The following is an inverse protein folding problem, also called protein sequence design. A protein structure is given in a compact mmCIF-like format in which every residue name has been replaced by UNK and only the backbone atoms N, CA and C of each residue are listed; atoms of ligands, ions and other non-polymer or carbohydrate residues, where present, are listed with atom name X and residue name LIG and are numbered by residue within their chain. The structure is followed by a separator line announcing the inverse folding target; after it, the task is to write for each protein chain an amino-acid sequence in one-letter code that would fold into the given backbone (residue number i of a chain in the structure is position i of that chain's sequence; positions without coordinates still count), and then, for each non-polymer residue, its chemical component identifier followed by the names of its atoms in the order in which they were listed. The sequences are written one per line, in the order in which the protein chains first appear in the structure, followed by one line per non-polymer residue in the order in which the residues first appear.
data_IF_485739598599
#
_entry.id   IF_485739598599
#
_cell.length_a   1.000
_cell.length_b   1.000
_cell.length_c   1.000
_cell.angle_alpha   90.00
_cell.angle_beta   90.00
_cell.angle_gamma   90.00
#
_symmetry.space_group_name_H-M   'P 1'
#
loop_
_entity.id
_entity.type
_entity.pdbx_description
1 polymer ?
#
# COMPACT_ATOMS: atom_id res chain seq x y z
N UNK A 1 29.19 27.84 -32.23
CA UNK A 1 28.08 28.69 -31.73
C UNK A 1 28.03 28.37 -30.22
N UNK A 2 28.27 29.29 -29.38
CA UNK A 2 27.72 29.11 -28.21
C UNK A 2 26.33 28.97 -28.10
N UNK A 3 26.44 27.83 -27.57
CA UNK A 3 24.97 27.31 -27.43
C UNK A 3 24.36 27.77 -25.87
N UNK A 4 23.65 28.99 -25.34
CA UNK A 4 23.36 29.27 -24.17
C UNK A 4 22.43 28.43 -23.56
N UNK A 5 22.82 27.73 -22.46
CA UNK A 5 21.89 26.95 -21.80
C UNK A 5 20.53 27.57 -21.26
N UNK A 6 20.76 28.48 -21.21
CA UNK A 6 18.99 29.19 -21.00
C UNK A 6 18.54 30.37 -22.04
N UNK A 7 18.33 29.65 -22.90
CA UNK A 7 17.90 29.99 -23.93
C UNK A 7 16.48 29.08 -24.39
N UNK A 8 16.02 29.91 -24.66
CA UNK A 8 14.34 29.19 -24.49
C UNK A 8 14.11 28.49 -25.69
N UNK A 9 15.11 28.67 -27.39
CA UNK A 9 15.43 28.25 -27.87
C UNK A 9 15.69 26.96 -27.86
N UNK A 10 17.13 26.58 -27.22
CA UNK A 10 17.36 25.58 -26.73
C UNK A 10 16.72 24.48 -26.18
N UNK A 11 15.75 24.81 -25.05
CA UNK A 11 14.65 24.40 -24.59
C UNK A 11 13.64 23.90 -25.55
N UNK A 12 13.32 24.07 -26.42
CA UNK A 12 12.31 23.85 -27.22
C UNK A 12 12.83 23.38 -28.83
N UNK A 13 13.57 22.92 -28.74
CA UNK A 13 14.64 22.44 -29.59
C UNK A 13 13.76 21.08 -29.45
N UNK A 14 13.47 20.54 -31.57
CA UNK A 14 12.84 19.32 -31.83
C UNK A 14 13.07 18.36 -31.51
N UNK A 15 14.54 17.97 -31.43
CA UNK A 15 15.04 17.04 -31.54
C UNK A 15 14.98 16.10 -29.86
N UNK A 16 14.80 16.98 -28.62
CA UNK A 16 14.39 17.16 -27.51
C UNK A 16 13.05 16.34 -27.12
N UNK A 17 12.55 16.77 -27.98
CA UNK A 17 10.88 16.14 -28.21
C UNK A 17 10.71 14.92 -28.62
N UNK A 18 11.48 14.28 -29.84
CA UNK A 18 11.52 13.12 -30.57
C UNK A 18 12.42 12.49 -29.60
N UNK A 19 13.42 12.99 -28.54
CA UNK A 19 14.13 11.74 -28.14
C UNK A 19 12.97 11.01 -27.25
N UNK A 20 12.52 11.89 -26.30
CA UNK A 20 11.86 12.17 -24.85
C UNK A 20 10.71 11.15 -25.63
N UNK A 21 9.89 11.75 -26.55
CA UNK A 21 8.83 10.77 -27.33
C UNK A 21 9.59 8.76 -27.38
N UNK A 22 10.94 9.03 -28.04
CA UNK A 22 11.35 7.94 -28.58
C UNK A 22 11.69 6.83 -27.07
N UNK A 23 11.89 7.55 -26.06
CA UNK A 23 11.99 6.94 -24.67
C UNK A 23 10.68 6.41 -24.37
N UNK A 24 9.58 7.07 -24.40
CA UNK A 24 8.61 6.57 -23.80
C UNK A 24 7.67 5.40 -24.48
N UNK A 25 8.07 5.75 -26.09
CA UNK A 25 7.64 4.72 -27.10
C UNK A 25 8.24 3.58 -26.84
N UNK A 26 9.25 3.48 -26.91
CA UNK A 26 10.31 2.49 -26.08
C UNK A 26 10.01 1.72 -25.06
N UNK A 27 9.86 2.11 -23.74
CA UNK A 27 9.50 1.86 -22.84
C UNK A 27 7.82 1.53 -22.63
N UNK A 28 7.00 1.70 -23.90
CA UNK A 28 5.46 1.21 -23.53
C UNK A 28 5.79 -0.26 -24.50
N UNK A 29 6.41 -0.34 -25.58
CA UNK A 29 6.69 -1.47 -26.12
C UNK A 29 7.14 -2.47 -25.19
N UNK A 30 8.13 -2.09 -24.31
CA UNK A 30 9.31 -2.89 -23.79
C UNK A 30 7.91 -3.71 -22.53
N UNK A 31 7.61 -2.68 -22.04
CA UNK A 31 6.24 -3.29 -20.61
C UNK A 31 4.93 -3.95 -21.53
N UNK A 32 4.04 -3.67 -22.76
CA UNK A 32 3.26 -4.02 -23.53
C UNK A 32 3.62 -5.46 -24.25
N UNK A 33 5.20 -5.81 -24.32
CA UNK A 33 5.37 -7.20 -25.02
C UNK A 33 5.73 -8.32 -24.01
N UNK A 34 5.97 -8.20 -23.07
CA UNK A 34 5.95 -8.44 -22.16
C UNK A 34 4.79 -9.07 -21.41
N UNK A 35 3.77 -7.93 -20.76
CA UNK A 35 2.43 -8.64 -21.01
C UNK A 35 1.55 -9.09 -21.64
N UNK A 36 2.06 -9.52 -22.83
CA UNK A 36 1.34 -10.51 -23.62
C UNK A 36 2.23 -11.71 -23.60
N UNK A 37 3.39 -11.96 -23.19
CA UNK A 37 4.27 -13.15 -23.51
C UNK A 37 4.47 -13.94 -22.05
N UNK A 38 4.41 -15.05 -21.80
CA UNK A 38 4.61 -16.21 -20.58
C UNK A 38 5.69 -15.89 -20.42
N UNK A 39 7.09 -15.46 -21.45
CA UNK A 39 8.52 -15.57 -20.89
C UNK A 39 8.97 -14.71 -20.24
N UNK A 40 8.51 -13.29 -20.84
CA UNK A 40 8.69 -12.20 -19.60
C UNK A 40 7.94 -12.02 -18.48
N UNK A 41 7.07 -13.06 -17.62
CA UNK A 41 6.09 -12.91 -16.57
C UNK A 41 6.93 -12.56 -15.51
N UNK A 42 8.24 -12.79 -15.07
CA UNK A 42 9.22 -12.81 -14.03
C UNK A 42 9.39 -11.34 -13.21
N UNK A 43 9.95 -10.39 -14.84
CA UNK A 43 9.81 -9.26 -15.11
C UNK A 43 8.76 -8.45 -15.19
N UNK A 44 7.76 -8.66 -15.47
CA UNK A 44 6.08 -7.72 -15.52
C UNK A 44 6.11 -7.64 -13.81
N UNK A 45 5.95 -9.60 -13.49
CA UNK A 45 5.87 -9.24 -11.79
C UNK A 45 6.54 -8.49 -11.26
N UNK A 46 8.15 -8.41 -11.73
CA UNK A 46 8.76 -7.33 -10.24
C UNK A 46 8.32 -6.22 -10.52
N UNK A 47 8.05 -5.75 -11.43
CA UNK A 47 7.54 -4.21 -11.89
C UNK A 47 5.59 -3.92 -11.65
N UNK A 48 5.11 -4.77 -11.58
CA UNK A 48 3.73 -5.00 -10.62
C UNK A 48 3.62 -4.60 -9.23
N UNK A 49 4.61 -5.21 -8.96
CA UNK A 49 5.30 -5.96 -7.03
C UNK A 49 5.96 -4.41 -6.80
N UNK A 50 6.44 -3.33 -7.15
CA UNK A 50 7.67 -2.67 -6.97
C UNK A 50 6.69 -1.24 -6.53
N UNK A 51 6.36 -0.87 -5.14
CA UNK A 51 5.79 0.62 -4.80
C UNK A 51 6.85 1.66 -4.34
N UNK A 52 7.00 2.45 -4.56
CA UNK A 52 7.62 3.52 -3.70
C UNK A 52 7.58 3.19 -2.18
N UNK A 53 5.92 3.32 -2.17
CA UNK A 53 5.78 3.70 -0.69
C UNK A 53 5.98 2.49 0.05
N UNK A 54 6.13 1.19 -0.33
CA UNK A 54 7.02 0.30 1.02
C UNK A 54 8.46 0.56 0.66
N UNK A 55 9.07 1.64 -0.14
CA UNK A 55 10.22 2.01 0.93
C UNK A 55 10.68 2.73 1.86
N UNK A 56 9.46 3.79 1.36
CA UNK A 56 9.25 4.84 2.55
C UNK A 56 8.81 3.57 4.02
N UNK A 57 7.87 2.96 3.70
CA UNK A 57 7.24 2.10 4.87
C UNK A 57 8.44 1.50 5.63
N UNK A 58 9.43 0.55 4.82
CA UNK A 58 10.52 0.30 5.04
C UNK A 58 11.34 0.63 5.99
N UNK A 59 11.68 2.13 5.23
CA UNK A 59 12.66 2.72 5.60
C UNK A 59 12.47 3.60 7.15
N UNK A 60 11.24 3.66 7.68
CA UNK A 60 10.49 3.94 8.45
C UNK A 60 11.24 3.23 9.79
N UNK A 61 11.77 4.06 10.77
CA UNK A 61 12.22 3.38 11.84
C UNK A 61 10.98 2.97 12.57
N UNK A 62 11.02 1.08 12.93
CA UNK A 62 10.50 0.91 13.79
C UNK A 62 10.53 1.10 15.28
N UNK A 63 11.67 0.91 15.33
CA UNK A 63 12.24 1.23 16.66
C UNK A 63 11.54 3.19 17.62
N UNK A 64 11.67 3.72 16.81
CA UNK A 64 11.12 5.17 17.14
C UNK A 64 9.37 5.30 16.67
N UNK A 65 8.59 4.40 16.53
CA UNK A 65 7.20 4.44 16.32
C UNK A 65 6.36 4.98 17.55
N UNK A 66 5.60 5.49 17.84
CA UNK A 66 4.89 5.47 18.99
C UNK A 66 3.77 4.20 19.04
N UNK A 67 4.07 3.57 20.47
CA UNK A 67 2.96 2.65 20.80
C UNK A 67 1.67 3.66 20.61
N UNK A 68 0.51 3.03 20.40
CA UNK A 68 -0.72 3.16 20.15
C UNK A 68 -1.56 3.03 21.57
N UNK A 69 -1.99 4.25 22.15
CA UNK A 69 -2.82 4.41 23.14
C UNK A 69 -4.21 3.96 23.09
N UNK A 70 -4.93 3.92 21.73
CA UNK A 70 -6.34 3.98 21.70
C UNK A 70 -6.47 2.59 21.14
N UNK A 71 -5.49 1.39 20.71
CA UNK A 71 -6.25 0.38 20.00
C UNK A 71 -5.12 -0.44 20.29
N UNK A 72 -5.33 -1.91 20.93
CA UNK A 72 -4.61 -2.85 21.75
C UNK A 72 -4.85 -4.55 20.57
N UNK A 73 -3.86 -4.94 21.19
CA UNK A 73 -4.88 -6.55 20.63
C UNK A 73 -4.47 -7.10 21.29
N UNK A 74 -5.36 -8.28 21.43
CA UNK A 74 -5.42 -9.37 23.12
C UNK A 74 -5.15 -10.68 21.94
N UNK A 75 -4.00 -11.58 22.21
CA UNK A 75 -3.48 -12.82 21.27
C UNK A 75 -4.28 -13.89 22.23
N UNK A 76 -5.39 -14.24 21.36
CA UNK A 76 -5.58 -15.66 21.52
C UNK A 76 -5.34 -17.40 21.20
N UNK A 77 -3.98 -16.82 20.78
CA UNK A 77 -3.89 -17.86 19.79
C UNK A 77 -3.48 -19.58 20.70
N UNK A 78 -2.74 -19.06 22.03
CA UNK A 78 -2.98 -20.20 23.19
C UNK A 78 -4.09 -20.76 23.67
N UNK A 79 -5.47 -20.47 23.03
CA UNK A 79 -6.50 -20.44 23.60
C UNK A 79 -7.66 -21.50 22.58
N UNK A 80 -7.75 -22.71 22.89
CA UNK A 80 -8.28 -23.92 22.09
C UNK A 80 -9.52 -23.92 21.98
N UNK A 81 -10.70 -23.64 22.86
CA UNK A 81 -12.07 -23.81 23.33
C UNK A 81 -12.80 -22.30 23.58
N UNK A 82 -14.00 -22.60 22.90
CA UNK A 82 -14.55 -21.55 23.06
C UNK A 82 -15.18 -20.70 24.32
N UNK A 83 -15.03 -21.51 25.64
CA UNK A 83 -15.60 -21.40 26.90
C UNK A 83 -14.44 -20.09 26.92
N UNK A 84 -12.76 -20.90 26.83
CA UNK A 84 -12.18 -19.83 27.78
C UNK A 84 -11.88 -18.85 26.44
N UNK A 85 -12.53 -18.88 25.59
CA UNK A 85 -12.31 -17.33 24.76
C UNK A 85 -13.55 -16.64 25.32
N UNK A 86 -14.39 -17.23 25.68
CA UNK A 86 -15.41 -16.21 26.12
C UNK A 86 -15.10 -15.70 27.63
N UNK A 87 -14.67 -16.68 28.27
CA UNK A 87 -13.88 -15.44 29.71
C UNK A 87 -12.77 -14.67 29.14
N UNK A 88 -12.13 -15.10 27.91
CA UNK A 88 -10.81 -13.76 27.96
C UNK A 88 -11.96 -12.75 27.55
N UNK A 89 -13.39 -12.67 26.49
CA UNK A 89 -13.74 -11.60 26.30
C UNK A 89 -14.32 -10.93 27.19
N UNK A 90 -14.85 -11.48 28.19
CA UNK A 90 -15.70 -11.13 29.46
C UNK A 90 -14.62 -10.25 30.55
N UNK A 91 -13.48 -11.05 30.50
CA UNK A 91 -11.87 -10.40 31.17
C UNK A 91 -11.84 -9.01 30.87
N UNK A 92 -11.72 -8.75 29.43
CA UNK A 92 -11.49 -7.70 28.76
C UNK A 92 -12.53 -6.47 28.84
N UNK A 93 -14.02 -7.50 28.66
CA UNK A 93 -15.44 -6.46 28.51
C UNK A 93 -15.09 -5.41 30.61
N UNK A 94 -14.72 -6.30 31.35
CA UNK A 94 -15.10 -5.77 32.57
C UNK A 94 -13.56 -4.69 32.96
N UNK A 95 -12.81 -4.29 31.98
CA UNK A 95 -11.98 -3.11 31.94
C UNK A 95 -12.52 -2.08 31.06
N UNK A 96 -13.89 -1.85 30.85
CA UNK A 96 -14.23 -1.00 29.98
C UNK A 96 -13.99 -0.26 28.79
N UNK A 97 -14.00 -0.87 27.94
CA UNK A 97 -13.21 -0.77 26.50
C UNK A 97 -14.56 -0.19 25.69
N UNK A 98 -14.38 0.87 25.07
CA UNK A 98 -15.32 1.33 24.06
C UNK A 98 -15.64 0.37 22.87
N UNK A 99 -14.99 -0.35 22.79
CA UNK A 99 -15.17 -1.57 21.58
C UNK A 99 -14.06 -2.96 21.43
N UNK A 100 -15.11 -3.56 21.32
CA UNK A 100 -14.23 -4.89 21.22
C UNK A 100 -14.62 -5.24 20.02
N UNK A 101 -13.42 -5.65 19.20
CA UNK A 101 -13.18 -6.67 18.25
C UNK A 101 -12.77 -7.58 17.83
N UNK A 102 -14.02 -8.59 17.70
CA UNK A 102 -13.81 -10.19 17.13
C UNK A 102 -13.01 -10.47 15.62
N UNK A 103 -11.70 -10.88 15.89
CA UNK A 103 -10.99 -10.85 14.13
C UNK A 103 -11.01 -12.51 14.36
N UNK A 104 -11.96 -13.46 14.78
CA UNK A 104 -12.26 -14.57 14.54
C UNK A 104 -13.42 -15.22 14.57
N UNK A 105 -13.45 -16.10 13.37
CA UNK A 105 -14.61 -16.72 13.02
C UNK A 105 -14.92 -17.69 13.95
N UNK A 106 -16.52 -17.69 14.07
CA UNK A 106 -16.78 -18.72 14.73
C UNK A 106 -17.77 -19.73 14.19
N UNK A 107 -17.51 -20.75 13.25
CA UNK A 107 -18.28 -21.79 12.27
C UNK A 107 -19.49 -22.34 13.38
N UNK A 108 -20.89 -22.40 12.86
CA UNK A 108 -21.85 -23.41 13.44
C UNK A 108 -21.01 -25.05 13.39
N UNK A 109 -20.71 -25.32 14.32
CA UNK A 109 -20.64 -26.68 15.09
C UNK A 109 -21.18 -27.34 16.31
N UNK A 110 -21.33 -28.81 16.23
CA UNK A 110 -22.08 -29.57 17.27
C UNK A 110 -21.89 -29.71 18.91
N UNK A 111 -20.81 -28.26 19.07
CA UNK A 111 -20.32 -27.62 20.56
C UNK A 111 -21.24 -26.96 21.24
N UNK A 112 -22.41 -27.76 21.86
CA UNK A 112 -23.96 -27.15 21.98
C UNK A 112 -23.34 -26.00 23.70
N UNK A 113 -22.73 -26.62 24.51
CA UNK A 113 -22.41 -26.25 25.53
C UNK A 113 -21.49 -24.64 25.59
N UNK A 114 -20.31 -25.06 25.09
CA UNK A 114 -19.10 -23.95 24.39
C UNK A 114 -20.11 -22.49 23.47
N UNK A 115 -20.61 -22.92 22.67
CA UNK A 115 -21.92 -22.11 21.96
C UNK A 115 -22.77 -21.31 22.89
N UNK A 116 -23.40 -21.97 23.52
CA UNK A 116 -23.75 -21.25 24.66
C UNK A 116 -23.98 -19.89 25.80
N UNK A 117 -22.11 -20.52 25.96
CA UNK A 117 -21.47 -20.04 26.91
C UNK A 117 -20.83 -18.76 26.04
N UNK A 118 -20.59 -18.58 24.98
CA UNK A 118 -19.87 -18.03 23.99
C UNK A 118 -20.92 -16.72 23.86
N UNK A 119 -22.31 -17.30 23.25
CA UNK A 119 -23.65 -16.24 23.09
C UNK A 119 -23.79 -16.23 24.25
N UNK A 120 -24.23 -16.42 25.34
CA UNK A 120 -24.82 -15.65 26.66
C UNK A 120 -23.56 -14.37 26.68
N UNK A 121 -22.16 -15.10 27.05
CA UNK A 121 -21.21 -13.85 27.01
C UNK A 121 -21.51 -12.38 26.11
N UNK A 122 -22.03 -12.78 24.98
CA UNK A 122 -21.35 -11.77 23.70
C UNK A 122 -22.79 -10.96 24.27
N UNK A 123 -23.72 -11.42 24.87
CA UNK A 123 -25.03 -10.73 24.71
C UNK A 123 -25.30 -9.69 25.99
N UNK A 124 -24.55 -10.12 27.30
CA UNK A 124 -24.56 -9.14 28.31
C UNK A 124 -23.54 -8.14 28.76
N UNK A 125 -22.14 -8.20 27.24
CA UNK A 125 -21.69 -7.24 27.60
C UNK A 125 -22.37 -5.77 26.99
N UNK A 126 -21.93 -4.62 27.83
CA UNK A 126 -22.43 -3.16 27.29
C UNK A 126 -21.46 -2.56 26.00
N UNK A 127 -20.20 -3.21 25.90
CA UNK A 127 -19.44 -2.52 25.21
C UNK A 127 -20.05 -2.63 23.55
N UNK A 128 -19.74 -1.84 22.84
CA UNK A 128 -19.99 -2.13 21.28
C UNK A 128 -19.19 -3.29 21.04
N UNK A 129 -19.48 -4.64 20.16
CA UNK A 129 -18.77 -5.71 20.14
C UNK A 129 -19.04 -5.89 18.42
N UNK A 130 -17.88 -5.71 17.61
CA UNK A 130 -17.64 -5.91 15.98
C UNK A 130 -16.83 -7.53 15.81
N UNK A 131 -17.77 -8.33 15.15
CA UNK A 131 -16.94 -9.49 14.71
C UNK A 131 -17.12 -9.49 13.40
N UNK A 132 -15.84 -10.10 13.44
CA UNK A 132 -15.64 -10.74 11.72
C UNK A 132 -16.49 -11.21 10.76
N UNK A 133 -16.40 -10.96 9.78
CA UNK A 133 -17.11 -12.04 8.46
C UNK A 133 -16.43 -12.37 7.48
N UNK A 134 -16.69 -13.18 6.75
CA UNK A 134 -15.90 -13.67 5.01
C UNK A 134 -16.80 -13.40 4.00
N UNK A 135 -16.33 -13.04 3.11
CA UNK A 135 -17.20 -12.49 1.59
C UNK A 135 -16.78 -14.08 0.80
N UNK A 136 -17.36 -14.78 0.31
CA UNK A 136 -17.03 -15.61 -0.13
C UNK A 136 -16.78 -15.40 -1.90
N UNK A 137 -16.62 -15.77 -2.97
CA UNK A 137 -16.39 -15.50 -4.36
C UNK A 137 -18.17 -15.49 -4.70
N UNK A 138 -18.78 -16.40 -4.38
CA UNK A 138 -19.89 -16.17 -4.90
C UNK A 138 -21.10 -14.92 -4.19
N UNK A 139 -19.91 -13.94 -3.28
CA UNK A 139 -20.97 -12.74 -2.66
C UNK A 139 -21.67 -13.37 -1.34
N UNK A 140 -21.58 -14.55 -0.83
CA UNK A 140 -22.30 -15.13 -0.08
C UNK A 140 -21.22 -14.52 1.24
N UNK A 141 -22.31 -14.12 2.15
CA UNK A 141 -21.39 -13.27 3.65
C UNK A 141 -21.52 -15.13 4.29
N UNK A 142 -20.05 -15.35 5.02
CA UNK A 142 -20.42 -15.93 5.81
C UNK A 142 -19.99 -15.71 7.32
N UNK A 143 -21.09 -15.72 8.07
CA UNK A 143 -21.08 -14.96 9.57
C UNK A 143 -21.02 -15.78 10.57
N UNK A 144 -20.45 -15.24 11.55
CA UNK A 144 -20.30 -16.42 12.97
C UNK A 144 -21.76 -16.83 13.09
N UNK A 145 -22.03 -18.43 13.69
CA UNK A 145 -23.22 -18.80 14.18
C UNK A 145 -23.94 -18.10 15.05
N UNK A 146 -23.54 -16.87 16.38
CA UNK A 146 -24.72 -16.18 17.17
C UNK A 146 -24.64 -14.73 16.04
N UNK A 147 -24.06 -14.82 15.17
CA UNK A 147 -24.76 -13.52 14.53
C UNK A 147 -25.85 -13.20 14.18
N UNK A 148 -26.93 -14.05 13.68
CA UNK A 148 -28.39 -14.08 13.65
C UNK A 148 -29.15 -13.97 14.44
N UNK A 149 -28.53 -14.63 15.93
CA UNK A 149 -29.55 -14.62 17.47
C UNK A 149 -28.71 -13.30 17.91
N UNK A 150 -28.26 -12.25 17.92
CA UNK A 150 -27.64 -11.37 18.34
C UNK A 150 -27.68 -10.09 17.23
N UNK A 151 -28.26 -9.37 17.06
CA UNK A 151 -28.22 -8.35 16.13
C UNK A 151 -28.23 -7.15 16.58
N UNK A 152 -27.65 -6.70 17.85
CA UNK A 152 -26.89 -5.50 18.18
C UNK A 152 -25.25 -5.72 18.10
N UNK A 153 -25.17 -6.92 17.54
CA UNK A 153 -23.86 -7.34 16.85
C UNK A 153 -23.82 -6.20 15.60
N UNK A 154 -22.72 -5.94 16.05
CA UNK A 154 -21.78 -5.02 14.38
C UNK A 154 -21.03 -6.20 13.44
N UNK A 155 -21.15 -6.28 12.09
CA UNK A 155 -20.61 -7.44 11.59
C UNK A 155 -19.78 -6.26 10.62
N UNK A 156 -18.75 -7.24 10.26
CA UNK A 156 -17.80 -6.86 9.02
C UNK A 156 -16.72 -7.71 8.18
N UNK A 157 -16.45 -7.78 7.07
CA UNK A 157 -16.11 -8.62 6.41
C UNK A 157 -14.54 -8.58 6.94
N UNK A 158 -13.96 -9.48 7.05
CA UNK A 158 -12.27 -9.58 7.05
C UNK A 158 -11.59 -10.14 5.85
N UNK A 159 -11.76 -10.46 4.66
CA UNK A 159 -11.18 -10.55 3.21
C UNK A 159 -10.45 -9.68 3.44
N UNK A 160 -9.01 -9.81 3.12
CA UNK A 160 -7.81 -8.58 3.01
C UNK A 160 -8.29 -8.69 1.09
N UNK A 161 -8.73 -7.82 0.39
CA UNK A 161 -8.26 -7.56 -0.88
C UNK A 161 -6.64 -8.11 -1.11
N UNK A 162 -6.36 -9.40 -1.76
CA UNK A 162 -5.25 -9.68 -1.80
C UNK A 162 -5.34 -9.20 -3.84
N UNK A 163 -4.74 -7.75 -3.53
CA UNK A 163 -4.68 -7.34 -4.97
C UNK A 163 -3.64 -7.63 -5.77
N UNK A 164 -4.11 -8.61 -6.87
CA UNK A 164 -3.37 -9.69 -7.82
C UNK A 164 -2.19 -9.41 -7.79
N UNK A 165 -1.56 -9.03 -7.22
CA UNK A 165 -0.04 -9.21 -6.95
C UNK A 165 0.44 -10.45 -6.89
N UNK A 166 1.91 -10.45 -7.69
CA UNK A 166 2.66 -11.89 -7.46
C UNK A 166 3.33 -12.24 -5.58
N UNK A 167 3.38 -10.84 -5.57
CA UNK A 167 4.10 -10.90 -4.07
C UNK A 167 3.02 -11.57 -2.65
N UNK A 168 1.59 -11.36 -3.07
CA UNK A 168 0.78 -11.04 -2.11
C UNK A 168 1.00 -10.52 -1.05
N UNK A 169 2.00 -9.50 -1.09
CA UNK A 169 1.89 -8.57 -0.33
C UNK A 169 0.43 -7.52 0.28
N UNK A 170 0.24 -7.78 1.16
CA UNK A 170 -0.96 -6.86 1.80
C UNK A 170 -0.41 -5.57 2.39
N UNK A 171 -1.02 -4.67 0.79
CA UNK A 171 -0.88 -3.22 1.27
C UNK A 171 -2.31 -2.09 1.50
N UNK A 172 -3.16 -2.93 1.14
CA UNK A 172 -4.56 -2.15 1.26
C UNK A 172 -5.53 -3.12 1.73
N UNK A 173 -6.72 -2.22 1.75
CA UNK A 173 -8.07 -2.71 2.30
C UNK A 173 -8.63 -2.49 1.58
N UNK A 174 -9.98 -2.50 1.33
CA UNK A 174 -11.65 -1.92 0.72
C UNK A 174 -12.48 -1.90 2.17
N UNK A 175 -12.85 -0.55 1.94
CA UNK A 175 -13.74 0.31 3.20
C UNK A 175 -15.13 -0.79 3.11
N UNK A 176 -15.54 -0.69 2.02
CA UNK A 176 -16.58 -1.49 1.64
C UNK A 176 -16.90 -2.08 0.40
N UNK A 177 -17.84 -3.11 0.42
CA UNK A 177 -17.95 -4.04 -0.91
C UNK A 177 -19.91 -4.00 -1.30
N UNK A 178 -19.83 -3.27 -2.50
CA UNK A 178 -21.38 -3.43 -3.02
C UNK A 178 -21.70 -5.06 -3.52
N UNK A 179 -22.89 -5.30 -2.45
CA UNK A 179 -23.01 -6.69 -2.73
C UNK A 179 -24.60 -6.89 -3.01
N UNK A 180 -25.54 -6.84 -4.67
CA UNK A 180 -26.65 -6.22 -4.80
C UNK A 180 -26.91 -4.85 -4.33
N UNK A 181 -28.11 -5.26 -3.63
CA UNK A 181 -28.58 -3.64 -3.39
C UNK A 181 -27.77 -3.38 -1.49
N UNK A 182 -27.14 -4.30 -1.37
CA UNK A 182 -26.56 -4.16 -0.06
C UNK A 182 -25.12 -3.49 -0.06
N UNK A 183 -24.82 -3.02 1.01
CA UNK A 183 -23.13 -2.25 1.13
C UNK A 183 -22.55 -3.17 2.40
N UNK A 184 -21.87 -3.66 2.10
CA UNK A 184 -20.99 -4.41 3.16
C UNK A 184 -19.78 -3.88 3.72
N UNK A 185 -19.50 -3.66 4.98
CA UNK A 185 -18.23 -2.74 5.42
C UNK A 185 -17.59 -3.62 6.35
N UNK A 186 -15.99 -3.42 5.58
CA UNK A 186 -14.91 -4.07 6.35
C UNK A 186 -14.83 -4.04 8.03
N UNK A 187 -14.07 -5.45 8.19
CA UNK A 187 -14.02 -4.77 9.94
C UNK A 187 -13.46 -3.89 10.99
N UNK A 188 -12.31 -3.34 9.55
CA UNK A 188 -11.67 -1.79 10.37
C UNK A 188 -12.44 -0.83 10.24
N UNK A 189 -13.13 -0.89 8.70
CA UNK A 189 -14.05 0.12 9.22
C UNK A 189 -15.12 -0.05 10.14
N UNK A 190 -16.06 -0.90 10.27
CA UNK A 190 -17.30 -1.27 11.84
C UNK A 190 -16.15 -1.00 13.19
N UNK A 191 -15.27 -0.98 13.54
CA UNK A 191 -14.82 -0.39 14.21
C UNK A 191 -14.42 0.70 14.42
N UNK A 192 -13.91 1.35 13.37
CA UNK A 192 -13.58 3.30 13.38
C UNK A 192 -14.93 3.75 13.46
N UNK A 193 -16.14 3.25 13.01
CA UNK A 193 -17.25 3.74 13.06
C UNK A 193 -18.24 3.26 14.66
N UNK A 194 -17.86 1.96 15.11
CA UNK A 194 -17.85 2.17 16.82
C UNK A 194 -17.28 2.96 17.39
N UNK A 195 -16.06 3.29 17.52
CA UNK A 195 -15.20 3.76 18.21
C UNK A 195 -15.71 5.87 17.77
N UNK A 196 -15.64 5.82 16.52
CA UNK A 196 -15.94 7.27 16.35
C UNK A 196 -17.10 7.11 14.96
N UNK A 197 -18.59 7.36 15.63
CA UNK A 197 -19.81 7.45 14.57
C UNK A 197 -19.91 8.49 13.88
N UNK A 198 -18.86 9.54 14.14
CA UNK A 198 -19.18 10.86 12.61
C UNK A 198 -18.45 10.56 11.98
N UNK A 199 -17.35 9.47 11.78
CA UNK A 199 -16.26 8.73 10.95
C UNK A 199 -16.81 9.35 9.64
N UNK A 200 -16.08 9.69 8.58
CA UNK A 200 -16.12 10.50 7.51
C UNK A 200 -15.26 9.34 6.30
N UNK A 201 -15.92 8.67 5.57
CA UNK A 201 -15.45 7.18 4.83
C UNK A 201 -15.95 7.87 2.78
N UNK A 202 -14.50 7.18 2.51
CA UNK A 202 -15.37 6.89 1.24
C UNK A 202 -15.84 5.55 0.78
N UNK A 203 -16.86 5.27 0.06
CA UNK A 203 -17.70 4.15 -0.16
C UNK A 203 -16.30 3.67 -1.59
N UNK A 204 -16.50 1.94 -1.17
CA UNK A 204 -16.21 1.19 -2.56
C UNK A 204 -14.49 1.43 -2.12
N UNK A 205 -13.83 2.29 -1.84
CA UNK A 205 -12.15 2.72 -1.94
C UNK A 205 -11.50 2.06 -1.46
N UNK A 206 -10.46 1.38 -2.14
CA UNK A 206 -9.49 0.48 -2.04
C UNK A 206 -8.36 1.75 -0.76
N UNK A 207 -7.71 1.33 0.02
CA UNK A 207 -6.95 2.48 0.52
C UNK A 207 -6.14 1.60 1.36
N UNK A 208 -4.46 2.54 1.14
CA UNK A 208 -3.47 2.14 1.86
C UNK A 208 -3.03 2.22 3.21
N UNK A 209 -2.45 0.81 3.71
CA UNK A 209 -3.07 0.72 5.06
C UNK A 209 -1.11 1.28 5.59
N UNK A 210 -1.54 2.31 6.40
CA UNK A 210 -0.09 3.02 6.94
C UNK A 210 0.68 2.19 8.11
N UNK A 211 1.02 1.26 7.74
CA UNK A 211 2.15 0.34 8.67
C UNK A 211 2.74 1.14 9.60
N UNK A 212 3.41 2.50 9.05
CA UNK A 212 4.61 3.24 9.74
C UNK A 212 3.69 4.58 10.79
N UNK A 213 2.74 4.37 10.74
CA UNK A 213 2.37 5.18 11.88
C UNK A 213 2.34 5.29 13.52
N UNK A 214 2.13 3.59 14.00
CA UNK A 214 2.34 3.60 15.00
C UNK A 214 2.30 1.70 15.25
N UNK A 215 2.91 1.76 16.76
CA UNK A 215 3.06 0.73 17.17
C UNK A 215 1.79 -0.04 17.55
N UNK A 216 1.48 -1.05 17.41
CA UNK A 216 0.11 -1.74 18.16
C UNK A 216 0.57 -2.29 19.02
N UNK A 217 0.27 -2.77 20.19
CA UNK A 217 0.53 -3.57 21.16
C UNK A 217 0.06 -4.84 21.40
N UNK A 218 0.54 -5.81 21.25
CA UNK A 218 0.18 -6.97 21.83
C UNK A 218 -0.27 -7.49 23.43
N UNK A 219 -1.22 -7.93 23.78
CA UNK A 219 -1.35 -8.66 25.20
C UNK A 219 -1.72 -9.54 25.29
N UNK A 220 -1.08 -10.77 26.10
CA UNK A 220 -1.90 -12.37 26.46
C UNK A 220 -3.01 -12.05 27.34
N UNK A 221 -3.57 -13.15 27.59
CA UNK A 221 -4.88 -13.25 27.85
C UNK A 221 -4.55 -12.85 29.75
N UNK A 222 -3.37 -13.49 30.36
CA UNK A 222 -2.59 -13.37 31.71
C UNK A 222 -2.35 -12.33 31.97
N UNK A 223 -2.12 -11.01 31.05
CA UNK A 223 -1.75 -9.66 31.70
C UNK A 223 -2.84 -8.53 31.30
N UNK A 224 -4.17 -9.21 30.91
CA UNK A 224 -5.47 -8.18 30.68
C UNK A 224 -5.56 -7.19 31.98
N UNK A 225 -5.47 -8.24 32.90
CA UNK A 225 -5.69 -7.02 34.20
C UNK A 225 -4.12 -5.97 34.19
N UNK A 226 -3.30 -6.62 33.92
CA UNK A 226 -1.94 -4.86 34.25
C UNK A 226 -2.05 -4.04 33.27
N UNK A 227 -3.58 -4.06 32.30
CA UNK A 227 -3.80 -3.37 30.87
C UNK A 227 -4.85 -2.20 31.44
N UNK A 228 -5.97 -2.81 32.71
CA UNK A 228 -7.62 -2.79 32.74
C UNK A 228 -7.46 -0.59 32.42
N UNK A 229 -6.28 0.00 33.50
CA UNK A 229 -6.43 1.66 33.35
C UNK A 229 -6.56 2.11 31.75
N UNK A 230 -5.60 1.05 30.45
CA UNK A 230 -4.86 1.18 29.51
C UNK A 230 -6.26 0.99 28.00
N UNK A 231 -7.21 -0.37 28.44
CA UNK A 231 -8.25 -0.31 27.63
C UNK A 231 -9.46 0.23 28.16
N UNK A 232 -9.35 0.91 28.92
CA UNK A 232 -10.81 1.77 29.46
C UNK A 232 -10.84 2.57 28.02
N UNK A 233 -12.27 2.55 27.67
CA UNK A 233 -12.97 3.96 26.25
C UNK A 233 -11.90 3.37 25.39
N UNK A 234 -10.87 2.86 25.59
CA UNK A 234 -10.36 2.15 23.63
C UNK A 234 -10.81 1.04 23.22
N UNK A 235 -9.92 0.91 21.82
CA UNK A 235 -10.36 -0.19 20.90
C UNK A 235 -9.78 -1.63 21.24
N UNK A 236 -10.31 -3.09 21.51
CA UNK A 236 -9.44 -3.88 21.77
C UNK A 236 -10.05 -5.10 21.15
N UNK A 237 -8.88 -5.36 20.08
CA UNK A 237 -8.93 -6.47 18.92
C UNK A 237 -8.39 -7.44 19.73
N UNK A 238 -9.41 -8.94 19.51
CA UNK A 238 -9.32 -9.84 19.81
C UNK A 238 -8.50 -11.15 18.53
N UNK A 239 -7.92 -11.43 18.90
CA UNK A 239 -7.69 -12.16 17.12
C UNK A 239 -6.05 -13.27 17.56
N UNK A 240 -5.68 -14.34 16.70
CA UNK A 240 -4.92 -15.15 16.90
C UNK A 240 -3.39 -14.12 16.13
N UNK A 241 -2.88 -14.09 17.35
CA UNK A 241 -1.60 -12.97 16.75
C UNK A 241 -0.55 -13.39 16.76
N UNK A 242 -0.30 -14.71 16.93
CA UNK A 242 0.93 -15.46 17.49
C UNK A 242 1.05 -16.67 16.38
N UNK A 243 -0.26 -17.32 15.76
CA UNK A 243 -0.40 -17.90 15.26
C UNK A 243 0.46 -18.07 13.43
N UNK A 244 1.47 -18.89 12.66
CA UNK A 244 1.60 -18.84 11.78
C UNK A 244 0.64 -19.54 10.54
N UNK A 245 -0.32 -19.44 10.98
CA UNK A 245 -2.24 -19.70 10.31
C UNK A 245 -2.31 -18.30 9.60
N UNK A 246 -2.06 -17.30 10.74
CA UNK A 246 -2.50 -15.60 10.10
C UNK A 246 -1.73 -14.90 10.03
N UNK A 247 -0.50 -15.30 9.35
CA UNK A 247 0.78 -14.81 9.07
C UNK A 247 0.59 -14.14 7.63
N UNK A 248 0.41 -12.62 7.50
CA UNK A 248 0.32 -12.05 6.07
C UNK A 248 1.72 -11.14 5.95
N UNK A 249 2.29 -11.25 4.52
CA UNK A 249 3.29 -10.70 4.00
C UNK A 249 2.70 -9.32 3.91
N UNK A 250 3.29 -8.58 4.34
CA UNK A 250 3.09 -7.00 4.10
C UNK A 250 4.48 -5.91 3.69
N UNK A 251 4.49 -4.95 3.51
CA UNK A 251 5.18 -3.93 3.06
C UNK A 251 6.91 -3.86 4.51
N UNK A 252 6.37 -4.04 5.58
CA UNK A 252 7.20 -4.09 6.88
C UNK A 252 7.53 -5.07 7.41
N UNK A 253 7.03 -6.44 6.67
CA UNK A 253 7.04 -8.36 6.99
C UNK A 253 6.39 -8.39 7.63
N UNK A 254 6.34 -9.59 7.83
CA UNK A 254 4.77 -10.66 8.47
C UNK A 254 4.82 -9.74 9.40
N UNK A 255 3.29 -9.28 9.25
CA UNK A 255 1.95 -9.48 10.66
C UNK A 255 0.85 -10.59 10.28
N UNK A 256 0.35 -10.21 11.85
CA UNK A 256 -0.95 -11.21 12.19
C UNK A 256 -1.81 -10.45 11.70
N UNK A 257 -3.27 -11.17 11.66
CA UNK A 257 -4.13 -10.47 10.39
C UNK A 257 -5.10 -9.64 11.95
N UNK A 258 -5.00 -10.00 13.04
CA UNK A 258 -5.60 -9.04 14.08
C UNK A 258 -4.75 -7.11 14.23
N UNK A 259 -3.62 -7.65 14.10
CA UNK A 259 -2.82 -6.35 13.97
C UNK A 259 -2.69 -5.61 12.50
N UNK A 260 -3.14 -6.14 11.48
CA UNK A 260 -3.20 -5.64 10.50
C UNK A 260 -4.76 -4.64 10.32
N UNK A 261 -5.41 -5.51 10.90
CA UNK A 261 -7.21 -5.13 11.20
C UNK A 261 -6.94 -3.84 11.87
N UNK A 262 -6.16 -3.79 12.69
CA UNK A 262 -5.82 -2.50 14.06
C UNK A 262 -5.27 -1.58 13.31
N UNK A 263 -3.97 -1.90 12.57
CA UNK A 263 -3.52 -0.87 11.92
C UNK A 263 -4.33 -0.43 10.85
N UNK A 264 -5.32 -1.21 10.36
CA UNK A 264 -6.11 -0.38 9.19
C UNK A 264 -7.12 0.55 9.79
N UNK A 265 -7.84 -0.23 10.91
CA UNK A 265 -8.59 0.62 12.03
C UNK A 265 -7.90 2.38 12.43
N UNK A 266 -6.77 2.08 13.12
CA UNK A 266 -6.00 3.14 13.06
C UNK A 266 -5.90 4.15 12.33
N UNK A 267 -5.41 3.83 11.04
CA UNK A 267 -5.27 4.52 9.65
C UNK A 267 -6.76 5.48 9.74
N UNK A 268 -8.18 4.30 9.53
CA UNK A 268 -9.20 5.63 9.00
C UNK A 268 -9.33 6.48 10.22
N UNK A 269 -9.32 5.99 11.44
CA UNK A 269 -9.47 6.88 12.95
C UNK A 269 -9.02 8.48 12.50
N UNK A 270 -8.01 8.32 11.84
CA UNK A 270 -6.57 9.34 12.34
C UNK A 270 -6.79 10.38 10.89
N UNK A 271 -7.35 9.68 10.04
CA UNK A 271 -6.91 9.89 8.16
C UNK A 271 -6.09 10.35 8.03
N UNK A 272 -5.25 8.75 8.21
CA UNK A 272 -3.61 8.61 7.81
C UNK A 272 -3.45 7.84 6.47
N UNK A 273 -4.35 7.57 5.57
CA UNK A 273 -4.57 7.38 4.55
C UNK A 273 -3.35 7.73 3.39
N UNK A 274 -2.61 7.02 2.97
CA UNK A 274 -1.67 7.12 2.11
C UNK A 274 -2.10 7.29 0.53
N UNK A 275 -2.51 8.61 0.02
CA UNK A 275 -2.76 8.57 -1.25
C UNK A 275 -1.83 8.16 -1.97
N UNK A 276 -1.63 7.60 -3.27
CA UNK A 276 -1.02 7.49 -3.87
C UNK A 276 -1.53 8.49 -5.51
N UNK A 277 -0.46 8.73 -6.08
CA UNK A 277 -0.61 9.51 -7.28
C UNK A 277 -1.30 8.73 -8.54
N UNK A 278 -2.55 9.56 -9.17
CA UNK A 278 -3.09 8.36 -10.06
C UNK A 278 -1.88 8.25 -11.42
N UNK A 279 -1.96 7.16 -12.07
CA UNK A 279 -1.06 6.70 -12.98
C UNK A 279 -0.90 8.09 -13.91
N UNK A 280 -2.27 8.32 -14.81
CA UNK A 280 -1.80 9.29 -15.67
C UNK A 280 -0.99 10.63 -15.43
N UNK A 281 -1.22 10.64 -14.16
CA UNK A 281 -0.34 12.50 -13.29
C UNK A 281 0.71 12.07 -13.46
N UNK A 282 1.31 10.86 -12.74
CA UNK A 282 2.70 9.66 -12.83
C UNK A 282 3.16 9.98 -14.15
N UNK A 283 2.48 9.54 -15.24
CA UNK A 283 2.89 9.41 -16.74
C UNK A 283 3.36 10.91 -17.15
N UNK A 284 2.28 11.74 -16.89
CA UNK A 284 2.86 13.52 -17.39
C UNK A 284 3.86 13.43 -16.43
N UNK A 285 4.17 13.57 -15.44
CA UNK A 285 5.42 14.13 -14.81
C UNK A 285 6.68 13.46 -15.48
N UNK A 286 6.53 12.02 -15.33
CA UNK A 286 7.61 11.33 -15.66
C UNK A 286 8.35 11.78 -17.10
N UNK A 287 7.12 12.22 -18.21
CA UNK A 287 7.27 12.73 -19.24
C UNK A 287 7.96 14.12 -19.29
N UNK A 288 7.48 15.16 -18.29
CA UNK A 288 8.29 16.37 -18.33
C UNK A 288 9.41 16.15 -17.37
N UNK A 289 9.57 15.88 -16.44
CA UNK A 289 11.07 15.26 -15.93
C UNK A 289 12.04 15.05 -16.89
N UNK A 290 11.59 13.85 -17.43
CA UNK A 290 12.18 12.63 -18.89
C UNK A 290 12.92 14.17 -19.63
N UNK A 291 12.07 14.86 -19.92
CA UNK A 291 12.35 16.14 -21.15
C UNK A 291 13.11 16.69 -20.46
N UNK A 292 12.86 17.22 -19.18
CA UNK A 292 13.76 18.39 -19.06
C UNK A 292 15.55 17.63 -18.97
N UNK A 293 15.34 16.07 -18.67
CA UNK A 293 16.72 15.48 -18.26
C UNK A 293 17.22 15.29 -19.64
N UNK A 294 16.46 15.36 -20.49
CA UNK A 294 17.05 15.40 -22.28
C UNK A 294 17.70 16.14 -22.92
N UNK A 295 17.34 17.58 -22.43
CA UNK A 295 17.64 19.14 -22.27
C UNK A 295 19.34 19.13 -21.33
N UNK A 296 19.03 18.74 -20.36
CA UNK A 296 20.34 18.73 -19.65
C UNK A 296 21.19 17.82 -20.12
N UNK A 297 21.41 16.58 -20.57
CA UNK A 297 22.00 15.55 -20.97
C UNK A 297 22.38 15.90 -22.37
N UNK A 298 21.73 16.77 -23.51
CA UNK A 298 21.81 17.19 -24.81
C UNK A 298 23.08 18.28 -24.40
N UNK A 299 22.64 19.82 -23.24
CA UNK A 299 24.08 20.00 -22.89
C UNK A 299 25.06 19.81 -22.35
N UNK A 300 25.16 18.93 -21.71
CA UNK A 300 26.51 18.19 -21.01
C UNK A 300 27.28 17.39 -21.96
N UNK A 301 26.51 16.93 -23.46
CA UNK A 301 27.00 16.00 -24.20
C UNK A 301 27.94 17.42 -25.18
N UNK A 302 26.56 18.26 -25.42
CA UNK A 302 27.65 19.50 -26.34
C UNK A 302 28.85 20.30 -26.02
N UNK A 303 28.95 19.92 -24.25
CA UNK A 303 29.96 21.20 -23.77
C UNK A 303 31.35 20.07 -23.50
N UNK A 304 30.82 18.66 -23.22
CA UNK A 304 32.02 18.06 -22.62
C UNK A 304 32.22 16.50 -23.94
N UNK A 305 32.19 16.67 -24.86
CA UNK A 305 32.41 15.53 -26.21
C UNK A 305 33.40 14.31 -25.11
N UNK A 306 34.39 14.48 -24.54
CA UNK A 306 35.47 13.31 -23.77
C UNK A 306 34.80 12.65 -22.44
N UNK A 307 33.66 13.29 -22.02
CA UNK A 307 33.44 12.76 -20.80
C UNK A 307 31.78 12.91 -20.80
N UNK A 308 30.88 12.51 -21.69
CA UNK A 308 29.76 13.22 -21.50
C UNK A 308 28.62 11.98 -21.12
N UNK A 309 29.54 10.95 -21.12
CA UNK A 309 28.75 9.72 -20.77
C UNK A 309 28.74 9.43 -19.50
N UNK A 310 29.96 9.13 -18.98
CA UNK A 310 30.53 9.60 -17.14
C UNK A 310 29.28 10.77 -16.59
N UNK A 311 29.44 12.01 -17.14
CA UNK A 311 28.67 13.15 -16.50
C UNK A 311 27.08 12.85 -17.00
N UNK A 312 26.84 12.49 -17.79
CA UNK A 312 25.25 11.77 -18.10
C UNK A 312 24.94 10.55 -17.09
N UNK A 313 25.86 9.51 -16.37
CA UNK A 313 25.42 8.69 -15.85
C UNK A 313 25.24 9.06 -14.33
N UNK A 314 26.33 9.75 -13.63
CA UNK A 314 26.35 10.53 -12.81
C UNK A 314 25.41 11.58 -12.35
N UNK A 315 24.46 11.97 -13.53
CA UNK A 315 23.95 12.95 -13.38
C UNK A 315 22.50 12.19 -13.16
N UNK A 316 22.30 10.66 -13.77
CA UNK A 316 20.97 10.38 -13.97
C UNK A 316 21.33 9.39 -12.50
N UNK A 317 21.75 9.02 -11.70
CA UNK A 317 22.06 8.80 -10.34
C UNK A 317 21.55 9.46 -9.42
N UNK A 318 22.21 10.61 -9.38
CA UNK A 318 22.43 12.10 -8.49
C UNK A 318 20.69 12.68 -8.73
N UNK A 319 20.40 12.76 -9.86
CA UNK A 319 18.59 13.46 -10.08
C UNK A 319 17.52 11.90 -9.37
N UNK A 320 18.19 10.71 -9.83
CA UNK A 320 17.04 9.99 -9.54
C UNK A 320 17.54 9.35 -7.94
N UNK A 321 18.35 9.77 -7.25
CA UNK A 321 18.12 9.82 -5.76
C UNK A 321 17.87 10.64 -5.41
N UNK A 322 18.03 12.19 -5.69
CA UNK A 322 16.94 13.29 -5.32
C UNK A 322 15.75 12.99 -5.24
N UNK A 323 15.27 12.27 -6.82
CA UNK A 323 13.62 12.38 -6.66
C UNK A 323 13.28 11.40 -5.83
N UNK A 324 14.22 10.19 -4.84
CA UNK A 324 13.32 9.32 -3.92
C UNK A 324 13.38 10.00 -2.87
N UNK A 325 14.32 11.03 -2.53
CA UNK A 325 14.43 11.58 -1.31
C UNK A 325 13.54 12.87 -1.29
N UNK A 326 12.90 13.02 -2.49
CA UNK A 326 11.49 14.47 -2.64
C UNK A 326 10.34 13.95 -2.07
N UNK A 327 10.33 12.10 -2.51
CA UNK A 327 9.46 11.56 -2.63
C UNK A 327 8.96 11.28 -1.17
N UNK A 328 10.64 10.86 -0.24
CA UNK A 328 10.20 10.46 1.19
C UNK A 328 9.61 11.64 1.99
N UNK A 329 10.39 12.99 1.40
CA UNK A 329 9.99 14.13 2.46
C UNK A 329 8.38 14.22 2.05
N UNK A 330 8.09 14.13 1.06
CA UNK A 330 6.38 14.46 0.36
C UNK A 330 6.04 13.00 0.94
N UNK A 331 6.03 12.05 1.13
CA UNK A 331 5.00 10.92 1.84
C UNK A 331 4.98 11.54 3.15
N UNK A 332 6.37 11.84 4.02
CA UNK A 332 6.07 11.95 5.70
C UNK A 332 5.45 13.22 5.99
N UNK A 333 5.42 14.11 5.01
CA UNK A 333 4.38 15.17 5.77
C UNK A 333 2.92 15.53 4.83
N UNK A 334 3.15 14.82 3.79
CA UNK A 334 1.43 14.64 3.11
C UNK A 334 0.86 13.70 3.24
N UNK A 335 1.70 12.36 3.80
CA UNK A 335 0.62 11.03 3.33
C UNK A 335 0.50 10.91 1.80
N UNK A 336 0.92 11.51 0.59
CA UNK A 336 1.09 11.61 -0.58
C UNK A 336 2.39 10.85 -1.10
N UNK A 337 2.08 9.58 -2.30
CA UNK A 337 3.46 8.91 -3.08
C UNK A 337 3.10 9.39 -4.11
N UNK A 338 4.34 9.86 -4.62
CA UNK A 338 4.44 9.95 -6.28
C UNK A 338 4.73 8.88 -6.73
N UNK A 339 4.11 8.99 -8.14
CA UNK A 339 4.66 7.73 -8.98
C UNK A 339 5.51 8.16 -9.74
N UNK A 340 7.06 7.69 -9.47
CA UNK A 340 7.88 8.09 -9.88
C UNK A 340 8.77 7.15 -10.79
N UNK A 341 8.09 6.17 -11.24
CA UNK A 341 8.45 4.45 -12.52
C UNK A 341 9.17 5.22 -13.36
N UNK A 342 7.74 6.15 -14.32
CA UNK A 342 8.20 6.70 -15.75
C UNK A 342 9.33 7.49 -15.84
N UNK A 343 9.57 8.29 -14.54
CA UNK A 343 10.51 9.50 -15.08
C UNK A 343 12.29 8.45 -14.12
N UNK A 344 12.24 7.57 -13.38
CA UNK A 344 13.10 6.73 -13.46
C UNK A 344 13.74 6.36 -14.87
N UNK A 345 12.48 5.02 -15.55
CA UNK A 345 12.91 4.54 -16.50
C UNK A 345 13.64 5.49 -17.70
N UNK A 346 12.64 6.81 -17.76
CA UNK A 346 13.31 7.60 -18.97
C UNK A 346 14.42 8.40 -18.47
N UNK A 347 14.98 8.83 -17.00
CA UNK A 347 16.21 9.03 -16.89
C UNK A 347 17.03 8.38 -17.31
N UNK A 348 16.78 6.74 -16.81
CA UNK A 348 17.97 5.69 -17.32
C UNK A 348 18.70 5.54 -18.33
N UNK A 349 17.18 5.81 -19.44
CA UNK A 349 17.34 5.44 -20.91
C UNK A 349 17.60 6.42 -21.49
N UNK A 350 17.69 8.14 -21.03
CA UNK A 350 17.98 9.14 -21.53
C UNK A 350 19.52 8.87 -22.16
N UNK A 351 20.41 8.51 -21.50
CA UNK A 351 21.71 8.32 -22.24
C UNK A 351 22.01 7.73 -23.43
N UNK A 352 21.25 6.38 -23.60
CA UNK A 352 21.63 5.41 -24.60
C UNK A 352 20.27 5.61 -25.97
N UNK A 353 19.67 6.74 -25.62
CA UNK A 353 18.51 7.30 -26.70
C UNK A 353 19.34 8.63 -27.69
N UNK A 354 20.20 8.96 -26.41
CA UNK A 354 20.77 10.18 -26.86
C UNK A 354 22.29 10.30 -28.14
N UNK A 355 22.73 8.60 -27.58
CA UNK A 355 23.79 8.02 -28.27
C UNK A 355 23.31 7.63 -29.82
N UNK A 356 22.18 6.83 -29.46
CA UNK A 356 21.47 6.38 -30.81
C UNK A 356 20.89 7.66 -31.28
N UNK A 357 20.41 8.71 -30.93
CA UNK A 357 19.86 9.80 -32.03
C UNK A 357 21.10 10.38 -32.70
N UNK A 358 22.34 10.47 -32.23
CA UNK A 358 23.11 11.04 -32.89
C UNK A 358 23.79 10.06 -33.31
N UNK A 359 23.72 8.91 -33.41
CA UNK A 359 24.47 7.93 -34.13
C UNK A 359 23.72 7.86 -35.65
N UNK A 360 22.04 7.69 -35.44
CA UNK A 360 20.90 7.86 -36.24
C UNK A 360 21.20 9.47 -37.20
N UNK A 361 21.51 10.49 -37.11
CA UNK A 361 22.03 11.69 -37.65
C UNK A 361 23.23 11.38 -38.48
N UNK A 362 24.04 11.52 -37.75
CA UNK A 362 25.57 10.83 -38.33
C UNK A 362 25.41 9.82 -39.45
N UNK A 363 24.42 8.70 -39.35
CA UNK A 363 24.51 8.02 -40.44
C UNK A 363 23.83 8.66 -41.68
N UNK A 364 22.65 9.29 -41.72
CA UNK A 364 22.11 10.16 -42.30
C UNK A 364 22.32 10.70 -43.13
N UNK A 365 23.42 11.35 -42.63
CA UNK A 365 24.38 12.45 -43.10
C UNK A 365 25.48 12.04 -44.05
N UNK A 366 25.88 10.67 -43.80
CA UNK A 366 26.62 9.37 -44.34
C UNK A 366 26.02 9.15 -45.67
N UNK A 367 24.75 8.51 -46.01
CA UNK A 367 23.80 8.28 -46.64
C UNK A 367 23.57 9.24 -47.51
N UNK A 368 23.28 10.51 -47.53
CA UNK A 368 23.21 11.87 -48.15
C UNK A 368 24.42 12.14 -49.06
N UNK A 369 25.29 12.05 -48.18
CA UNK A 369 26.69 12.23 -49.32
C UNK A 369 27.13 11.31 -50.02
N UNK A 370 26.54 10.15 -49.94
CA UNK A 370 27.00 8.95 -51.08
C UNK A 370 25.97 9.18 -51.67
N UNK A 371 24.97 9.60 -51.88
CA UNK A 371 24.03 9.69 -53.34
C UNK A 371 24.00 11.32 -54.11
N UNK A 372 24.37 12.18 -53.58
CA UNK A 372 25.13 12.83 -54.71
C UNK A 372 26.50 13.23 -54.02
N UNK A 373 27.76 12.25 -54.48
CA UNK A 373 29.14 12.53 -54.98
C UNK A 373 28.95 13.90 -55.91
N UNK A 374 30.09 15.45 -54.87
CA UNK A 374 30.02 16.27 -55.66
C UNK A 374 31.01 15.74 -57.27
#
# INVERSE_FOLDING_TARGET
MKHKFWSFRFWLHRSHLYITLGIFLFSFLVIYIPLNTSFFDPVTRAFEDFRLSDLFLRLSDRNSMPESNEIFVVDVTSIRNRKAIAETIAEVAATSPKVIALDIMFPDDDRSEDNLILMQTLDTIPATIVTGSEVSDDNNVLSSFFTPALPQLREGYTNTTMNNTYSKCLRTYTTTITNGDDTLRSLPLQIALAYQPSLRYEKDAEQLINYSDVHIRKVLPTDISLFADRFKDKIVVIGIASGKEDLHLTPVGDLSGPKIVALSAHTLIHHREITEMPIWLGVVLGFLLTYCFVVTCSYLHIKYEKTDNIRITLSAILVTILLVFINLIVNHFFHYSISLIYAFTGIVLTGNALSFYVGWLLWLQEKKKLKHPE
#
